data_IF_002183134977
#
_entry.id   IF_002183134977
#
_cell.length_a   1.000
_cell.length_b   1.000
_cell.length_c   1.000
_cell.angle_alpha   90.00
_cell.angle_beta   90.00
_cell.angle_gamma   90.00
#
_symmetry.space_group_name_H-M   'P 1'
#
loop_
_entity.id
_entity.type
_entity.pdbx_description
1 polymer ?
#
# COMPACT_ATOMS: atom_id res chain seq x y z
N UNK A 1 18.43 -3.62 10.30
CA UNK A 1 18.83 -4.51 10.57
C UNK A 1 19.12 -5.89 10.20
N UNK A 2 20.36 -5.90 9.66
CA UNK A 2 20.98 -6.93 8.90
C UNK A 2 20.10 -8.40 9.03
N UNK A 3 19.95 -9.00 10.41
CA UNK A 3 19.75 -10.19 10.46
C UNK A 3 18.03 -10.30 10.33
N UNK A 4 17.23 -9.35 10.17
CA UNK A 4 16.07 -9.01 9.80
C UNK A 4 16.10 -9.17 7.91
N UNK A 5 16.71 -8.86 7.66
CA UNK A 5 16.80 -8.35 5.90
C UNK A 5 17.24 -10.13 5.70
N UNK A 6 17.70 -10.70 6.20
CA UNK A 6 18.21 -11.47 5.53
C UNK A 6 17.23 -13.12 5.90
N UNK A 7 16.32 -12.49 7.15
CA UNK A 7 15.15 -13.54 6.84
C UNK A 7 13.77 -13.48 5.88
N UNK A 8 13.76 -12.33 4.73
CA UNK A 8 13.25 -12.12 3.59
C UNK A 8 14.01 -13.23 2.47
N UNK A 9 15.05 -13.41 2.42
CA UNK A 9 16.13 -14.49 1.20
C UNK A 9 15.64 -15.48 1.41
N UNK A 10 15.48 -15.95 3.21
CA UNK A 10 15.12 -16.92 3.94
C UNK A 10 13.68 -17.57 3.59
N UNK A 11 12.76 -17.06 3.23
CA UNK A 11 11.49 -17.08 3.82
C UNK A 11 11.02 -17.44 4.85
N UNK A 12 11.92 -17.27 5.67
CA UNK A 12 11.76 -17.58 7.49
C UNK A 12 10.73 -16.77 7.41
N UNK A 13 8.94 -17.00 8.05
CA UNK A 13 8.43 -16.59 8.45
C UNK A 13 7.72 -16.92 9.88
N UNK A 14 8.19 -17.08 11.04
CA UNK A 14 8.15 -17.56 12.43
C UNK A 14 6.91 -16.93 12.77
N UNK A 15 6.05 -15.84 12.45
CA UNK A 15 5.15 -15.23 13.14
C UNK A 15 3.93 -15.48 12.26
N UNK A 16 2.98 -16.83 12.71
CA UNK A 16 1.68 -17.13 12.01
C UNK A 16 0.33 -17.02 12.46
N UNK A 17 0.03 -15.92 11.95
CA UNK A 17 -1.48 -15.32 12.15
C UNK A 17 -2.74 -17.13 12.71
N UNK A 18 -3.32 -16.84 13.85
CA UNK A 18 -4.20 -18.50 13.71
C UNK A 18 -5.34 -18.14 12.71
N UNK A 19 -6.01 -16.83 12.64
CA UNK A 19 -7.33 -16.76 12.30
C UNK A 19 -7.56 -16.90 11.02
N UNK A 20 -6.42 -16.04 10.30
CA UNK A 20 -6.18 -16.51 8.83
C UNK A 20 -5.20 -17.50 7.65
N UNK A 21 -4.18 -17.88 8.56
CA UNK A 21 -3.15 -18.95 8.33
C UNK A 21 -1.75 -17.75 7.76
N UNK A 22 -2.21 -16.53 7.91
CA UNK A 22 -1.05 -15.61 6.97
C UNK A 22 0.43 -15.62 7.77
N UNK A 23 1.35 -15.73 6.94
CA UNK A 23 2.92 -15.83 7.80
C UNK A 23 3.75 -14.74 7.78
N UNK A 24 4.69 -13.97 8.98
CA UNK A 24 5.18 -12.32 8.92
C UNK A 24 6.62 -13.07 9.49
N UNK A 25 7.28 -11.87 9.08
CA UNK A 25 9.10 -11.97 9.34
C UNK A 25 8.74 -11.80 10.86
N UNK A 26 8.89 -10.62 11.25
CA UNK A 26 8.42 -10.01 12.25
C UNK A 26 7.29 -9.79 13.37
N UNK A 27 7.65 -9.86 14.55
CA UNK A 27 6.34 -9.93 15.67
C UNK A 27 5.38 -8.37 15.62
N UNK A 28 6.34 -7.35 14.96
CA UNK A 28 5.31 -5.93 14.62
C UNK A 28 4.65 -6.45 13.24
N UNK A 29 5.02 -6.73 12.72
CA UNK A 29 4.03 -7.42 11.65
C UNK A 29 2.92 -7.61 11.73
N UNK A 30 3.09 -8.98 12.18
CA UNK A 30 1.73 -9.82 12.80
C UNK A 30 0.87 -9.20 13.74
N UNK A 31 1.52 -8.07 14.64
CA UNK A 31 0.73 -6.75 15.47
C UNK A 31 -0.32 -6.36 15.27
N UNK A 32 0.30 -5.39 13.73
CA UNK A 32 -0.27 -4.56 12.88
C UNK A 32 -0.99 -5.64 11.94
N UNK A 33 -1.00 -6.58 11.59
CA UNK A 33 -1.71 -7.47 10.89
C UNK A 33 -2.76 -7.88 11.91
N UNK A 34 -2.96 -8.46 13.00
CA UNK A 34 -3.81 -8.34 14.15
C UNK A 34 -4.96 -7.75 14.25
N UNK A 35 -4.49 -6.02 14.21
CA UNK A 35 -5.44 -4.85 14.21
C UNK A 35 -6.45 -4.99 13.02
N UNK A 36 -6.25 -5.96 12.00
CA UNK A 36 -7.58 -5.52 10.78
C UNK A 36 -8.72 -7.04 11.38
N UNK A 37 -8.01 -7.84 12.46
CA UNK A 37 -9.39 -8.77 12.23
C UNK A 37 -9.97 -8.19 13.80
N UNK A 38 -8.53 -7.02 15.08
CA UNK A 38 -9.90 -6.62 15.97
C UNK A 38 -10.66 -5.00 15.81
N UNK A 39 -9.92 -4.70 14.88
CA UNK A 39 -10.62 -3.57 14.25
C UNK A 39 -9.79 -2.27 15.03
N UNK A 40 -8.72 -2.69 15.63
CA UNK A 40 -7.90 -1.42 16.64
C UNK A 40 -7.23 -1.09 15.59
N UNK A 41 -7.50 0.83 16.23
CA UNK A 41 -7.23 1.75 15.25
C UNK A 41 -6.43 3.25 16.00
N UNK A 42 -5.08 2.74 16.96
CA UNK A 42 -4.72 3.17 18.05
C UNK A 42 -4.47 4.67 17.84
N UNK A 43 -4.06 4.90 16.36
CA UNK A 43 -3.71 6.37 15.84
C UNK A 43 -4.85 7.33 15.68
N UNK A 44 -5.24 8.29 16.06
CA UNK A 44 -6.31 9.06 15.72
C UNK A 44 -6.22 10.48 14.97
N UNK A 45 -6.30 11.52 13.93
CA UNK A 45 -6.62 12.10 13.39
C UNK A 45 -7.39 13.58 14.47
N UNK A 46 -6.18 14.47 14.99
CA UNK A 46 -6.72 15.32 15.88
C UNK A 46 -7.85 16.11 14.95
N UNK A 47 -8.12 17.09 13.52
CA UNK A 47 -9.01 17.33 12.54
C UNK A 47 -9.88 16.66 12.81
N UNK A 48 -10.08 15.49 12.55
CA UNK A 48 -11.31 14.76 11.67
C UNK A 48 -12.03 13.36 12.30
N UNK A 49 -11.06 13.17 13.55
CA UNK A 49 -11.22 12.10 14.52
C UNK A 49 -11.31 10.68 13.61
N UNK A 50 -10.80 10.69 12.49
CA UNK A 50 -10.84 9.78 11.44
C UNK A 50 -9.77 8.63 11.79
N UNK A 51 -9.51 7.40 12.40
CA UNK A 51 -8.98 6.54 13.16
C UNK A 51 -7.72 5.56 12.01
N UNK A 52 -7.12 5.54 11.91
CA UNK A 52 -5.64 4.64 11.86
C UNK A 52 -4.85 3.86 12.15
N UNK A 53 -4.41 2.66 11.59
CA UNK A 53 -3.82 1.05 12.40
C UNK A 53 -2.68 1.75 12.52
N UNK A 54 -1.79 2.49 11.80
CA UNK A 54 -0.37 2.94 11.61
C UNK A 54 -0.01 4.69 12.17
N UNK A 55 1.22 4.74 12.17
CA UNK A 55 1.86 6.18 12.68
C UNK A 55 1.59 7.00 11.06
N UNK A 56 2.29 6.27 10.23
CA UNK A 56 2.69 6.54 9.47
C UNK A 56 1.24 6.77 8.51
N UNK A 57 0.10 5.67 8.52
CA UNK A 57 -0.87 6.18 7.39
C UNK A 57 -1.34 7.60 8.19
N UNK A 58 -1.73 7.51 9.25
CA UNK A 58 -2.10 9.14 9.82
C UNK A 58 -1.34 10.04 9.42
N UNK A 59 0.28 9.93 9.21
CA UNK A 59 1.02 11.14 9.09
C UNK A 59 0.76 11.47 7.95
N UNK A 60 0.87 10.86 7.22
CA UNK A 60 0.28 10.77 5.27
C UNK A 60 -0.68 11.08 5.05
N UNK A 61 -2.38 11.37 5.95
CA UNK A 61 -3.84 11.85 6.28
C UNK A 61 -3.60 13.07 6.52
N UNK A 62 -2.56 13.48 7.53
CA UNK A 62 -2.52 14.51 7.90
C UNK A 62 -2.02 15.81 6.66
N UNK A 63 -0.99 15.44 6.17
CA UNK A 63 -0.97 16.29 4.68
C UNK A 63 -2.23 16.50 3.74
N UNK A 64 -3.86 15.81 3.93
CA UNK A 64 -4.57 15.89 3.27
C UNK A 64 -5.11 17.19 3.88
N UNK A 65 -5.07 17.30 5.18
CA UNK A 65 -5.79 18.47 6.07
C UNK A 65 -4.75 20.07 5.64
N UNK A 66 -3.45 19.88 5.53
CA UNK A 66 -2.36 20.83 5.41
C UNK A 66 -2.21 21.64 3.86
N UNK A 67 -2.88 20.23 3.30
CA UNK A 67 -2.78 20.41 2.04
C UNK A 67 -0.62 20.41 1.38
N UNK A 68 -0.19 19.66 2.28
CA UNK A 68 1.36 19.56 1.93
C UNK A 68 1.38 18.03 0.91
N UNK A 69 2.33 18.67 -0.31
CA UNK A 69 2.57 17.78 -1.04
C UNK A 69 4.30 17.67 -1.33
N UNK A 70 4.61 16.73 -0.12
CA UNK A 70 6.29 16.84 -0.56
C UNK A 70 6.59 15.42 -1.83
N UNK A 71 5.91 15.51 -2.74
CA UNK A 71 6.62 14.18 -3.38
C UNK A 71 5.92 15.04 -5.16
N UNK A 72 7.10 15.60 -5.46
CA UNK A 72 6.75 16.82 -7.02
C UNK A 72 7.19 15.50 -7.94
N UNK A 73 6.43 16.26 -8.87
CA UNK A 73 6.52 14.85 -10.80
C UNK A 73 7.88 15.95 -11.16
N UNK A 74 8.93 14.97 -11.60
CA UNK A 74 10.05 15.78 -12.47
C UNK A 74 9.58 16.02 -13.57
N UNK A 75 8.62 15.32 -14.41
CA UNK A 75 7.94 15.76 -15.71
C UNK A 75 6.82 16.76 -15.83
N UNK A 76 6.49 17.80 -14.94
CA UNK A 76 5.40 18.17 -14.88
C UNK A 76 5.05 19.05 -13.67
N UNK A 77 4.30 20.30 -13.27
CA UNK A 77 4.09 21.07 -12.26
C UNK A 77 3.26 20.43 -10.92
N UNK A 78 2.83 18.54 -10.84
CA UNK A 78 2.22 17.90 -10.34
C UNK A 78 2.54 17.58 -9.11
N UNK A 79 2.79 18.04 -7.80
CA UNK A 79 2.94 17.22 -6.56
C UNK A 79 1.67 16.93 -5.83
N UNK A 80 2.39 15.29 -5.02
CA UNK A 80 1.81 14.57 -4.52
C UNK A 80 1.59 14.24 -2.98
N UNK A 81 0.69 14.30 -1.85
CA UNK A 81 1.22 13.95 -0.41
C UNK A 81 1.54 12.08 -0.65
N UNK A 82 1.48 11.46 -0.97
CA UNK A 82 1.99 10.00 -1.26
C UNK A 82 2.60 9.55 -2.56
N UNK A 83 4.26 9.21 -1.81
CA UNK A 83 4.89 8.82 -3.18
C UNK A 83 4.44 7.81 -3.86
N UNK A 84 3.71 6.41 -3.88
CA UNK A 84 2.96 5.75 -4.08
C UNK A 84 2.20 6.51 -5.06
N UNK A 85 1.55 7.72 -4.82
CA UNK A 85 0.67 8.59 -5.45
C UNK A 85 1.59 8.95 -6.87
N UNK A 86 2.75 9.22 -6.28
CA UNK A 86 3.56 10.25 -7.57
C UNK A 86 4.03 9.29 -8.56
N UNK A 87 4.41 7.66 -7.66
CA UNK A 87 5.20 7.09 -8.52
C UNK A 87 3.89 6.30 -9.96
N UNK A 88 2.85 6.08 -9.46
CA UNK A 88 1.47 5.90 -10.38
C UNK A 88 1.15 6.91 -11.19
N UNK A 89 1.32 8.07 -11.00
CA UNK A 89 1.39 9.09 -11.55
C UNK A 89 2.76 9.35 -12.82
N UNK A 90 3.69 9.06 -12.37
CA UNK A 90 5.12 8.62 -13.51
C UNK A 90 4.78 8.12 -14.30
N UNK A 91 4.10 6.79 -14.24
CA UNK A 91 3.66 5.73 -15.41
C UNK A 91 2.62 6.76 -16.66
N UNK A 92 1.77 7.49 -15.77
CA UNK A 92 1.32 8.21 -17.11
C UNK A 92 2.04 9.35 -18.09
N UNK A 93 3.74 9.47 -18.11
CA UNK A 93 4.15 10.00 -18.55
C UNK A 93 5.28 9.14 -19.32
N UNK A 94 5.53 7.60 -18.86
CA UNK A 94 6.08 6.49 -19.39
C UNK A 94 5.26 5.57 -20.16
N UNK A 95 4.16 5.83 -19.80
CA UNK A 95 3.08 4.94 -20.66
C UNK A 95 3.23 3.19 -20.19
N UNK A 96 4.15 3.25 -19.31
CA UNK A 96 4.09 2.09 -18.47
C UNK A 96 3.05 1.00 -17.84
N UNK A 97 2.89 -0.29 -18.45
CA UNK A 97 1.60 -0.22 -17.70
C UNK A 97 1.86 -2.04 -16.98
N UNK A 98 2.50 -2.08 -16.07
CA UNK A 98 2.93 -3.15 -15.49
C UNK A 98 1.58 -4.62 -15.31
N UNK A 99 0.40 -4.55 -15.42
CA UNK A 99 -0.68 -4.81 -14.88
C UNK A 99 -1.32 -5.68 -15.97
N UNK A 100 -0.80 -6.74 -16.92
CA UNK A 100 -0.90 -7.24 -17.66
C UNK A 100 -2.07 -8.29 -17.80
N UNK A 101 -3.27 -8.08 -18.23
CA UNK A 101 -4.41 -9.41 -18.36
C UNK A 101 -3.91 -10.88 -19.07
N UNK A 102 -4.18 -11.85 -18.52
CA UNK A 102 -3.62 -13.00 -19.20
C UNK A 102 -4.91 -13.56 -20.00
N UNK A 103 -6.08 -13.37 -19.38
CA UNK A 103 -7.43 -13.43 -20.44
C UNK A 103 -7.47 -12.76 -21.60
N UNK A 104 -7.08 -11.67 -21.95
CA UNK A 104 -6.83 -10.50 -22.79
C UNK A 104 -5.43 -9.79 -22.86
N UNK A 105 -5.41 -8.60 -24.26
CA UNK A 105 -4.02 -8.21 -24.34
C UNK A 105 -4.50 -7.02 -24.07
N UNK A 106 -5.53 -6.70 -22.64
CA UNK A 106 -5.51 -5.61 -21.76
C UNK A 106 -4.61 -5.31 -20.71
N UNK A 107 -3.55 -4.43 -20.80
CA UNK A 107 -2.86 -3.64 -19.64
C UNK A 107 -2.79 -2.49 -18.88
N UNK A 108 -2.50 -2.92 -17.56
CA UNK A 108 -3.15 -1.22 -16.73
C UNK A 108 -1.92 -0.74 -16.58
N UNK A 109 -1.77 0.29 -15.88
CA UNK A 109 -1.05 0.94 -15.29
C UNK A 109 -1.11 1.01 -13.73
N UNK A 110 -2.54 0.77 -13.26
CA UNK A 110 -2.58 1.00 -11.89
C UNK A 110 -3.19 -0.75 -11.24
N UNK A 111 -2.97 -1.44 -10.45
CA UNK A 111 -3.00 -2.55 -9.94
C UNK A 111 -4.64 -2.97 -9.95
N UNK A 112 -5.50 -1.56 -8.87
CA UNK A 112 -6.98 -1.57 -8.87
C UNK A 112 -8.02 -1.65 -10.05
N UNK A 113 -7.53 -0.99 -11.31
CA UNK A 113 -7.94 -1.16 -12.74
C UNK A 113 -7.93 -2.52 -12.82
N UNK A 114 -6.58 -3.27 -13.10
CA UNK A 114 -6.75 -4.59 -13.45
C UNK A 114 -7.42 -5.34 -12.68
N UNK A 115 -8.13 -5.49 -11.23
CA UNK A 115 -8.65 -6.46 -10.28
C UNK A 115 -9.73 -5.72 -10.73
N UNK A 116 -10.06 -4.90 -10.97
CA UNK A 116 -11.33 -4.76 -11.74
C UNK A 116 -11.74 -5.70 -12.73
N UNK A 117 -10.87 -5.33 -13.99
CA UNK A 117 -10.90 -5.45 -14.91
C UNK A 117 -11.02 -7.10 -15.06
N UNK A 118 -9.98 -7.72 -13.53
CA UNK A 118 -10.20 -9.19 -14.27
C UNK A 118 -11.75 -10.04 -13.73
N UNK A 119 -12.20 -9.02 -12.84
CA UNK A 119 -14.01 -9.81 -12.68
C UNK A 119 -14.53 -9.66 -13.79
N UNK A 120 -14.31 -9.43 -15.10
CA UNK A 120 -15.24 -9.09 -16.14
C UNK A 120 -15.16 -10.32 -16.70
N UNK A 121 -13.68 -10.84 -16.46
CA UNK A 121 -13.76 -12.65 -17.15
C UNK A 121 -14.25 -13.48 -16.47
N UNK A 122 -14.57 -13.57 -15.09
CA UNK A 122 -15.54 -14.80 -14.17
C UNK A 122 -16.73 -14.57 -14.01
N UNK A 123 -17.34 -13.88 -15.01
CA UNK A 123 -18.32 -13.72 -14.95
C UNK A 123 -19.49 -15.43 -15.39
#
# INVERSE_FOLDING_TARGET
NLMRHLKIHTEEKPYQCIQCGKAFIDKGDIKHHLMTHTGEKPYQCSQCNEPFTQKNNLATHMQTHTGEKPHECTQCDKAFSCNSHLKNHQRTHTGEKPHQCSQCEKAFSQKYLFIIHQRTHTG
#
